data_IF_825400081695
#
_entry.id   IF_825400081695
#
_cell.length_a   1.000
_cell.length_b   1.000
_cell.length_c   1.000
_cell.angle_alpha   90.00
_cell.angle_beta   90.00
_cell.angle_gamma   90.00
#
_symmetry.space_group_name_H-M   'P 1'
#
loop_
_entity.id
_entity.type
_entity.pdbx_description
1 polymer ?
#
# COMPACT_ATOMS: atom_id res chain seq x y z
N UNK A 1 58.78 4.32 -7.80
CA UNK A 1 57.93 5.38 -8.27
C UNK A 1 57.11 4.70 -9.12
N UNK A 2 55.25 4.95 -9.22
CA UNK A 2 54.55 4.56 -9.43
C UNK A 2 54.33 5.33 -11.09
N UNK A 3 53.95 4.18 -11.96
CA UNK A 3 53.34 4.96 -13.02
C UNK A 3 51.84 3.71 -12.92
N UNK A 4 50.88 4.40 -13.20
CA UNK A 4 49.23 3.60 -13.11
C UNK A 4 49.10 3.04 -14.32
N UNK A 5 48.65 1.71 -14.50
CA UNK A 5 47.58 1.05 -15.59
C UNK A 5 46.94 0.48 -15.13
N UNK A 6 45.33 0.72 -15.77
CA UNK A 6 44.29 0.57 -15.65
C UNK A 6 44.23 -0.72 -16.65
N UNK A 7 43.64 -1.46 -15.38
CA UNK A 7 43.54 -2.88 -15.79
C UNK A 7 41.57 -3.49 -15.73
N UNK A 8 40.92 -3.51 -17.23
CA UNK A 8 39.52 -3.68 -16.74
C UNK A 8 39.36 -5.57 -17.13
N UNK A 9 38.44 -5.88 -16.20
CA UNK A 9 38.62 -7.57 -16.44
C UNK A 9 37.53 -7.26 -17.80
N UNK A 10 37.59 -8.17 -18.92
CA UNK A 10 37.14 -8.19 -19.84
C UNK A 10 35.66 -9.25 -20.28
N UNK A 11 35.03 -8.66 -20.60
CA UNK A 11 33.30 -10.03 -20.68
C UNK A 11 33.78 -10.57 -22.17
N UNK A 12 34.00 -11.99 -22.14
CA UNK A 12 34.41 -12.48 -23.12
C UNK A 12 32.85 -13.30 -23.38
N UNK A 13 32.31 -13.20 -24.81
CA UNK A 13 31.47 -13.49 -25.14
C UNK A 13 31.70 -15.56 -25.66
N UNK A 14 30.94 -15.97 -25.82
CA UNK A 14 30.69 -17.53 -26.29
C UNK A 14 29.89 -16.84 -27.48
N UNK A 15 29.85 -17.04 -28.32
CA UNK A 15 28.69 -16.88 -29.45
C UNK A 15 28.62 -18.54 -30.14
N UNK A 16 27.48 -19.03 -29.53
CA UNK A 16 26.90 -19.98 -30.85
C UNK A 16 25.32 -19.53 -31.50
N UNK A 17 25.50 -19.12 -32.71
CA UNK A 17 24.60 -18.38 -33.77
C UNK A 17 23.36 -19.72 -34.12
N UNK A 18 22.77 -19.25 -34.06
CA UNK A 18 21.17 -19.58 -34.99
C UNK A 18 20.87 -20.92 -35.10
N UNK A 19 19.40 -21.20 -34.88
CA UNK A 19 18.41 -20.67 -35.91
C UNK A 19 17.34 -20.38 -35.76
N UNK A 20 16.50 -19.47 -36.24
CA UNK A 20 14.88 -19.01 -35.78
C UNK A 20 13.85 -19.95 -36.72
N UNK A 21 12.66 -20.20 -35.26
CA UNK A 21 11.42 -20.57 -36.12
C UNK A 21 10.24 -20.33 -35.06
N UNK A 22 9.50 -19.02 -35.45
CA UNK A 22 8.41 -18.34 -35.04
C UNK A 22 7.76 -19.35 -33.96
N UNK A 23 6.99 -18.70 -32.86
CA UNK A 23 5.79 -18.91 -32.42
C UNK A 23 5.61 -18.79 -30.66
N UNK A 24 5.18 -18.07 -30.46
CA UNK A 24 4.64 -17.98 -28.73
C UNK A 24 5.89 -17.11 -28.21
N UNK A 25 5.57 -16.23 -27.67
CA UNK A 25 6.26 -14.88 -27.15
C UNK A 25 5.65 -14.89 -26.00
N UNK A 26 5.80 -16.22 -24.67
CA UNK A 26 5.39 -16.20 -23.18
C UNK A 26 6.75 -15.15 -22.49
N UNK A 27 6.07 -13.75 -22.27
CA UNK A 27 6.74 -13.09 -21.38
C UNK A 27 7.08 -13.40 -20.15
N UNK A 28 7.88 -13.79 -19.66
CA UNK A 28 8.68 -14.25 -18.14
C UNK A 28 8.74 -13.06 -17.43
N UNK A 29 7.68 -13.20 -16.91
CA UNK A 29 7.83 -12.44 -15.76
C UNK A 29 8.97 -12.36 -14.72
N UNK A 30 10.15 -11.98 -14.59
CA UNK A 30 10.83 -11.67 -13.54
C UNK A 30 9.86 -10.77 -12.61
N UNK A 31 9.77 -11.48 -11.40
CA UNK A 31 9.14 -11.44 -10.45
C UNK A 31 9.68 -11.07 -8.81
N UNK A 32 10.46 -10.15 -8.34
CA UNK A 32 11.39 -10.38 -7.33
C UNK A 32 10.63 -10.47 -6.26
N UNK A 33 11.62 -10.70 -4.73
CA UNK A 33 11.13 -10.42 -3.64
C UNK A 33 10.67 -9.70 -3.43
N UNK A 34 9.31 -9.98 -2.46
CA UNK A 34 8.71 -9.84 -1.59
C UNK A 34 8.93 -9.29 0.07
N UNK A 35 10.07 -8.85 -0.11
CA UNK A 35 9.94 -7.52 1.22
C UNK A 35 8.58 -6.92 0.84
N UNK A 36 7.98 -6.38 1.90
CA UNK A 36 6.70 -5.38 1.76
C UNK A 36 7.02 -4.92 0.57
N UNK A 37 6.31 -4.66 -0.71
CA UNK A 37 6.68 -4.51 -2.08
C UNK A 37 6.87 -3.23 -2.14
N UNK A 38 8.25 -3.05 -2.30
CA UNK A 38 8.82 -1.51 -2.29
C UNK A 38 8.12 -0.61 -2.84
N UNK A 39 7.29 0.13 -2.09
CA UNK A 39 6.24 1.13 -2.19
C UNK A 39 7.18 1.87 -3.67
N UNK A 40 6.08 2.47 -4.88
CA UNK A 40 6.78 2.69 -6.10
C UNK A 40 7.12 4.16 -4.92
N UNK A 41 8.23 4.42 -5.17
CA UNK A 41 9.30 5.91 -4.73
C UNK A 41 8.07 7.12 -5.20
N UNK A 42 7.02 7.31 -4.65
CA UNK A 42 6.43 8.38 -4.95
C UNK A 42 7.46 9.68 -5.03
N UNK A 43 7.43 10.52 -5.86
CA UNK A 43 8.52 12.00 -5.03
C UNK A 43 7.76 12.69 -3.98
N UNK A 44 8.74 13.45 -3.45
CA UNK A 44 7.52 14.15 -2.16
C UNK A 44 6.66 15.19 -2.78
N UNK A 45 5.47 14.97 -1.84
CA UNK A 45 4.86 16.16 -2.12
C UNK A 45 5.56 17.79 -1.73
N UNK A 46 5.93 18.18 -2.71
CA UNK A 46 5.95 19.64 -2.44
C UNK A 46 4.59 20.30 -3.09
N UNK A 47 4.91 20.85 -2.21
CA UNK A 47 3.49 22.23 -2.18
C UNK A 47 3.67 23.66 -1.87
N UNK A 48 3.21 24.56 -2.18
CA UNK A 48 3.00 26.16 -1.49
C UNK A 48 1.43 26.17 -1.45
N UNK A 49 0.88 24.71 -1.73
CA UNK A 49 -0.87 25.13 -1.04
C UNK A 49 -0.83 24.83 0.43
N UNK A 50 -0.66 26.13 1.48
CA UNK A 50 -0.80 26.35 2.76
C UNK A 50 -1.92 25.21 3.26
N UNK A 51 -2.95 24.98 3.29
CA UNK A 51 -3.86 24.40 3.58
C UNK A 51 -3.39 23.00 3.59
N UNK A 52 -2.49 22.35 2.70
CA UNK A 52 -1.59 20.60 2.84
C UNK A 52 -0.78 21.27 4.01
N UNK A 53 -0.27 22.07 4.47
CA UNK A 53 0.67 22.16 5.87
C UNK A 53 -0.07 21.92 6.88
N UNK A 54 -1.38 22.00 7.27
CA UNK A 54 -2.02 22.15 8.57
C UNK A 54 -2.80 20.57 9.15
N UNK A 55 -2.19 19.87 8.19
CA UNK A 55 -2.83 18.28 8.33
C UNK A 55 -2.19 17.67 8.85
N UNK A 56 -2.05 17.69 10.36
CA UNK A 56 -0.88 16.39 10.78
C UNK A 56 -1.58 15.17 10.73
N UNK A 57 -1.90 14.11 9.94
CA UNK A 57 -2.06 12.86 10.02
C UNK A 57 -1.42 11.95 10.77
N UNK A 58 -2.64 11.36 11.96
CA UNK A 58 -2.46 10.59 13.22
C UNK A 58 -2.31 11.08 14.59
N UNK A 59 -3.07 12.35 14.27
CA UNK A 59 -4.01 13.07 15.14
C UNK A 59 -4.85 12.57 16.19
N UNK A 60 -4.78 12.67 17.43
CA UNK A 60 -6.29 12.33 17.75
C UNK A 60 -7.22 13.07 17.60
N UNK A 61 -8.24 12.97 16.95
CA UNK A 61 -9.75 13.49 17.26
C UNK A 61 -10.27 14.82 18.79
N UNK A 62 -9.69 14.09 19.41
CA UNK A 62 -9.52 14.86 21.17
C UNK A 62 -8.40 16.37 20.90
N UNK A 63 -7.65 15.65 20.29
CA UNK A 63 -6.50 17.03 19.91
C UNK A 63 -6.66 18.11 18.77
N UNK A 64 -7.30 17.28 17.86
CA UNK A 64 -7.80 18.21 16.31
C UNK A 64 -8.72 19.11 16.81
N UNK A 65 -9.60 18.84 17.92
CA UNK A 65 -10.95 19.73 18.26
C UNK A 65 -10.32 20.67 19.07
N UNK A 66 -9.45 20.46 19.60
CA UNK A 66 -8.54 21.72 20.44
C UNK A 66 -8.67 23.05 19.38
N UNK A 67 -7.89 22.89 18.27
CA UNK A 67 -7.53 23.95 17.42
C UNK A 67 -8.90 23.85 16.48
N UNK A 68 -9.81 22.96 16.06
CA UNK A 68 -10.69 23.17 15.66
C UNK A 68 -11.91 23.33 16.43
N UNK A 69 -12.71 24.49 16.76
CA UNK A 69 -14.08 25.02 17.35
C UNK A 69 -15.11 23.77 16.76
N UNK A 70 -15.60 22.72 17.56
CA UNK A 70 -16.87 21.99 17.35
C UNK A 70 -18.50 23.12 16.06
N UNK A 71 -18.19 24.01 16.72
CA UNK A 71 -19.45 25.47 15.72
C UNK A 71 -18.96 25.40 14.63
N UNK A 72 -17.52 25.42 13.78
CA UNK A 72 -17.29 25.63 12.92
C UNK A 72 -17.76 24.14 11.57
N UNK A 73 -17.92 23.01 12.66
CA UNK A 73 -17.34 21.67 11.77
C UNK A 73 -18.97 21.46 12.17
N UNK A 74 -19.14 20.58 10.77
CA UNK A 74 -20.39 19.38 10.36
C UNK A 74 -19.95 18.03 10.89
N UNK A 75 -20.46 17.60 11.87
CA UNK A 75 -20.06 16.06 12.57
C UNK A 75 -20.96 15.21 10.98
N UNK A 76 -20.06 14.48 10.60
CA UNK A 76 -21.32 13.25 9.52
C UNK A 76 -20.37 11.95 9.96
N UNK A 77 -21.42 10.75 9.78
CA UNK A 77 -20.76 9.31 10.20
C UNK A 77 -20.14 9.26 8.61
N UNK A 78 -18.66 8.19 8.71
CA UNK A 78 -17.88 7.86 7.85
C UNK A 78 -17.42 6.28 8.44
N UNK A 79 -18.70 5.32 7.75
CA UNK A 79 -18.28 3.78 7.67
C UNK A 79 -18.51 3.64 9.36
N UNK A 80 -17.70 3.09 10.54
CA UNK A 80 -17.20 3.35 11.72
C UNK A 80 -16.93 4.14 12.22
N UNK A 81 -16.27 5.16 11.61
CA UNK A 81 -15.47 6.42 11.99
C UNK A 81 -16.24 7.47 11.67
N UNK A 82 -15.60 8.92 11.93
CA UNK A 82 -16.20 10.27 11.62
C UNK A 82 -15.59 11.36 11.13
N UNK A 83 -16.62 11.55 10.33
CA UNK A 83 -15.89 13.03 9.14
C UNK A 83 -16.33 14.01 9.94
N UNK A 84 -15.42 15.18 10.11
CA UNK A 84 -16.08 16.92 10.14
C UNK A 84 -15.36 17.35 8.90
N UNK A 85 -16.22 18.06 8.47
CA UNK A 85 -16.48 18.94 7.66
C UNK A 85 -16.56 20.40 7.83
N UNK A 86 -15.53 21.37 7.58
CA UNK A 86 -15.27 23.04 7.39
C UNK A 86 -15.57 23.43 6.21
N UNK A 87 -17.07 24.24 5.79
CA UNK A 87 -17.18 24.54 4.76
C UNK A 87 -16.47 25.72 4.19
N UNK A 88 -16.26 26.22 2.86
CA UNK A 88 -15.34 26.79 2.16
C UNK A 88 -15.39 28.66 2.42
N UNK A 89 -16.65 29.02 3.14
CA UNK A 89 -16.78 29.79 3.37
C UNK A 89 -15.92 30.22 4.79
N UNK A 90 -15.54 29.23 5.76
CA UNK A 90 -15.25 29.11 7.00
C UNK A 90 -13.98 28.71 6.79
N UNK A 91 -13.36 28.21 5.69
CA UNK A 91 -12.43 27.47 4.96
C UNK A 91 -11.02 28.22 4.82
N UNK A 92 -9.71 28.11 5.74
CA UNK A 92 -8.53 29.28 4.93
C UNK A 92 -8.13 28.73 3.43
N UNK A 93 -8.71 27.70 3.07
CA UNK A 93 -8.48 27.36 1.84
C UNK A 93 -9.38 27.49 0.86
N UNK A 94 -10.60 28.35 0.86
CA UNK A 94 -11.60 28.87 0.28
C UNK A 94 -12.12 27.42 -0.17
N UNK A 95 -11.72 26.37 -0.25
CA UNK A 95 -12.75 24.99 -0.02
C UNK A 95 -13.14 24.10 1.00
N UNK A 96 -13.88 23.50 0.57
CA UNK A 96 -14.77 22.57 1.95
C UNK A 96 -13.67 21.51 2.26
N UNK A 97 -13.37 21.59 3.22
CA UNK A 97 -12.28 20.34 4.10
C UNK A 97 -13.15 19.48 4.72
N UNK A 98 -12.37 17.86 4.74
CA UNK A 98 -12.98 17.43 5.15
C UNK A 98 -11.91 16.59 5.77
N UNK A 99 -12.00 16.05 7.08
CA UNK A 99 -11.39 15.38 8.42
C UNK A 99 -11.71 14.12 8.92
N UNK A 100 -11.31 13.12 8.75
CA UNK A 100 -11.84 11.36 8.30
C UNK A 100 -10.74 11.06 9.54
N UNK A 101 -11.51 10.38 10.54
CA UNK A 101 -11.41 9.86 11.65
C UNK A 101 -12.24 8.66 11.85
N UNK A 102 -10.61 7.50 12.11
CA UNK A 102 -11.50 5.98 12.23
C UNK A 102 -11.83 6.16 13.37
N UNK A 103 -12.36 4.55 13.55
CA UNK A 103 -13.26 3.78 14.95
C UNK A 103 -12.54 4.57 16.14
N UNK A 104 -10.97 4.50 16.37
CA UNK A 104 -10.32 4.74 17.03
C UNK A 104 -9.98 5.99 17.62
N UNK A 105 -10.78 6.99 16.81
CA UNK A 105 -10.38 8.93 16.66
C UNK A 105 -9.44 9.57 15.87
N UNK A 106 -8.87 8.21 15.55
CA UNK A 106 -7.70 8.64 14.70
C UNK A 106 -7.41 9.26 13.65
N UNK A 107 -7.12 10.50 12.95
CA UNK A 107 -6.92 11.63 11.87
C UNK A 107 -6.33 10.65 11.00
N UNK A 108 -6.88 9.84 10.10
CA UNK A 108 -6.71 9.44 9.04
C UNK A 108 -6.63 9.50 7.18
N UNK A 109 -7.19 10.84 7.08
CA UNK A 109 -7.12 11.36 5.68
C UNK A 109 -8.05 12.48 6.06
N UNK A 110 -7.92 13.41 5.17
CA UNK A 110 -8.22 14.70 4.86
C UNK A 110 -8.40 14.80 3.21
N UNK A 111 -9.32 15.48 3.13
CA UNK A 111 -9.46 15.84 1.46
C UNK A 111 -10.50 17.02 1.32
N UNK A 112 -9.86 18.41 0.72
CA UNK A 112 -9.62 19.77 0.37
C UNK A 112 -10.65 19.12 -1.31
N UNK A 113 -11.83 20.24 -1.17
CA UNK A 113 -12.17 19.89 -2.46
C UNK A 113 -13.03 21.56 -2.97
N UNK A 114 -12.78 21.56 -4.32
CA UNK A 114 -12.68 22.97 -4.79
C UNK A 114 -13.75 22.41 -5.99
N UNK A 115 -15.43 22.69 -5.52
CA UNK A 115 -16.30 22.75 -6.97
C UNK A 115 -16.24 23.72 -8.28
N UNK A 116 -15.81 24.89 -7.63
CA UNK A 116 -16.00 25.72 -8.91
C UNK A 116 -14.16 25.43 -9.57
N UNK A 117 -13.13 24.94 -9.16
CA UNK A 117 -12.46 25.03 -9.48
C UNK A 117 -11.19 26.31 -8.68
N UNK A 118 -9.28 25.58 -8.26
CA UNK A 118 -8.84 26.06 -7.89
C UNK A 118 -7.76 26.39 -8.89
N UNK A 119 -7.80 28.06 -9.16
CA UNK A 119 -6.61 28.31 -9.94
C UNK A 119 -5.17 28.20 -9.28
N UNK A 120 -4.27 27.37 -9.58
CA UNK A 120 -3.07 26.93 -9.71
C UNK A 120 -2.05 27.95 -10.05
N UNK A 121 -2.34 28.80 -11.10
CA UNK A 121 -1.00 30.21 -11.34
C UNK A 121 -0.90 30.69 -10.04
N UNK A 122 -1.11 30.85 -8.90
CA UNK A 122 -0.53 31.21 -7.80
C UNK A 122 0.44 30.63 -7.06
N UNK A 123 0.38 28.75 -7.33
CA UNK A 123 1.12 28.25 -6.59
C UNK A 123 2.11 27.52 -7.46
N UNK A 124 2.74 28.63 -7.65
CA UNK A 124 4.30 27.70 -8.67
C UNK A 124 5.09 26.35 -7.75
N UNK A 125 4.74 26.28 -6.95
CA UNK A 125 5.80 25.20 -6.49
C UNK A 125 4.71 23.92 -6.74
N UNK A 126 3.49 23.97 -6.07
CA UNK A 126 2.12 23.06 -6.75
C UNK A 126 2.53 22.69 -8.25
N UNK A 127 2.72 23.41 -9.21
CA UNK A 127 2.27 23.41 -10.48
C UNK A 127 3.88 22.65 -10.57
N UNK A 128 4.78 23.28 -10.25
CA UNK A 128 6.19 22.47 -10.86
C UNK A 128 6.54 21.20 -10.30
N UNK A 129 5.54 20.87 -9.32
CA UNK A 129 5.13 19.43 -8.71
C UNK A 129 4.74 18.42 -9.88
N UNK A 130 3.25 19.30 -10.28
CA UNK A 130 2.39 18.24 -11.17
C UNK A 130 3.04 17.94 -12.51
N UNK A 131 4.22 19.13 -12.85
CA UNK A 131 4.77 18.78 -14.22
C UNK A 131 5.49 17.68 -14.08
N UNK A 132 6.81 17.23 -12.72
CA UNK A 132 7.24 16.59 -12.70
C UNK A 132 6.48 14.73 -12.40
N UNK A 133 5.05 15.11 -12.19
CA UNK A 133 4.74 13.75 -12.43
C UNK A 133 4.18 13.26 -13.30
N UNK A 134 3.93 11.95 -13.55
CA UNK A 134 3.35 11.11 -14.57
C UNK A 134 1.85 11.05 -14.12
N UNK A 135 0.67 11.16 -14.81
CA UNK A 135 -0.23 11.15 -14.43
C UNK A 135 -0.75 9.32 -14.28
N UNK A 136 -1.46 8.97 -12.97
CA UNK A 136 -1.61 7.91 -12.47
C UNK A 136 -2.82 7.25 -13.20
N UNK A 137 -3.79 8.07 -13.65
CA UNK A 137 -5.27 8.23 -14.18
C UNK A 137 -5.25 9.56 -15.44
N UNK A 138 -5.99 9.47 -16.86
CA UNK A 138 -6.17 10.05 -17.41
C UNK A 138 -7.42 9.98 -17.83
N UNK A 139 -8.59 10.67 -17.63
CA UNK A 139 -10.04 10.20 -17.96
C UNK A 139 -11.15 11.71 -18.30
N UNK A 140 -12.38 11.64 -18.26
CA UNK A 140 -12.75 12.72 -18.86
C UNK A 140 -13.97 12.95 -17.48
N UNK A 141 -13.72 13.88 -17.02
CA UNK A 141 -14.35 14.51 -16.02
C UNK A 141 -16.03 15.50 -16.28
N UNK A 142 -17.36 15.37 -16.03
CA UNK A 142 -18.38 16.18 -16.23
C UNK A 142 -18.68 16.66 -14.93
N UNK A 143 -18.06 17.76 -14.61
CA UNK A 143 -18.42 18.80 -13.39
C UNK A 143 -19.35 19.48 -13.84
N UNK A 144 -21.04 19.92 -13.28
CA UNK A 144 -21.72 20.61 -13.22
C UNK A 144 -21.85 21.88 -13.11
N UNK A 145 -20.39 22.60 -12.31
CA UNK A 145 -20.16 24.11 -12.09
C UNK A 145 -18.88 24.63 -12.85
N UNK A 146 -18.00 24.03 -13.90
CA UNK A 146 -17.30 24.58 -14.11
C UNK A 146 -17.78 25.40 -15.48
N UNK A 147 -17.35 26.72 -15.59
CA UNK A 147 -17.66 27.59 -16.92
C UNK A 147 -17.78 27.41 -17.62
N UNK A 148 -16.54 26.47 -18.48
CA UNK A 148 -16.96 25.73 -19.74
C UNK A 148 -17.52 24.36 -20.15
N UNK A 149 -19.14 24.67 -20.46
CA UNK A 149 -20.04 23.90 -20.22
C UNK A 149 -19.91 22.92 -21.64
N UNK A 150 -18.83 23.13 -22.43
CA UNK A 150 -18.95 23.17 -23.82
C UNK A 150 -17.43 21.84 -24.24
N UNK A 151 -16.88 21.71 -23.37
CA UNK A 151 -15.56 20.55 -23.43
C UNK A 151 -15.61 19.44 -22.57
N UNK A 152 -15.63 18.72 -22.82
CA UNK A 152 -15.16 17.50 -22.01
C UNK A 152 -13.46 17.65 -21.74
N UNK A 153 -13.05 18.59 -20.65
CA UNK A 153 -11.80 18.94 -20.30
C UNK A 153 -11.28 17.39 -19.87
N UNK A 154 -9.80 17.26 -19.92
CA UNK A 154 -9.22 16.49 -19.81
C UNK A 154 -8.59 16.64 -17.88
N UNK A 155 -9.26 15.47 -17.88
CA UNK A 155 -8.87 15.04 -16.05
C UNK A 155 -7.32 14.13 -15.82
N UNK A 156 -6.75 14.49 -15.00
CA UNK A 156 -5.59 13.79 -14.45
C UNK A 156 -5.76 13.64 -13.05
N UNK A 157 -5.40 12.05 -12.46
CA UNK A 157 -5.08 12.32 -10.96
C UNK A 157 -3.31 12.00 -10.75
N UNK A 158 -2.66 12.85 -10.16
CA UNK A 158 -1.78 12.69 -9.64
C UNK A 158 -1.22 12.08 -8.62
N UNK A 159 -0.41 11.28 -8.11
CA UNK A 159 -0.27 10.78 -6.97
C UNK A 159 1.27 11.21 -6.61
N UNK A 160 1.42 11.46 -5.05
CA UNK A 160 3.15 11.58 -4.43
C UNK A 160 2.89 11.82 -2.97
N UNK A 161 3.43 11.42 -2.20
CA UNK A 161 3.80 10.99 -0.96
C UNK A 161 5.42 10.66 -0.16
N UNK A 162 5.35 9.85 1.04
CA UNK A 162 6.49 9.55 1.66
C UNK A 162 6.15 8.54 1.64
N UNK A 163 6.96 7.25 2.97
CA UNK A 163 6.79 6.31 2.87
C UNK A 163 5.73 5.59 3.57
N UNK A 164 4.93 6.73 4.58
CA UNK A 164 3.62 5.94 5.16
C UNK A 164 2.30 6.68 4.90
N UNK A 165 2.32 7.84 3.92
CA UNK A 165 1.00 8.58 2.88
C UNK A 165 1.38 8.40 1.76
N UNK A 166 -0.38 9.07 1.07
CA UNK A 166 -0.27 8.86 -0.34
C UNK A 166 -0.98 10.53 -0.43
N UNK A 167 -0.71 11.23 -1.27
CA UNK A 167 -1.62 12.68 -1.30
C UNK A 167 -2.06 12.35 -2.93
N UNK A 168 -3.07 12.47 -2.93
CA UNK A 168 -3.24 12.71 -4.72
C UNK A 168 -4.18 13.70 -5.05
N UNK A 169 -3.78 14.57 -6.21
CA UNK A 169 -4.66 15.79 -6.53
C UNK A 169 -5.17 15.42 -8.29
N UNK A 170 -6.33 15.77 -7.94
CA UNK A 170 -7.58 15.57 -9.35
C UNK A 170 -7.52 17.28 -10.08
N UNK A 171 -7.17 17.14 -11.06
CA UNK A 171 -6.52 18.62 -12.03
C UNK A 171 -7.49 18.32 -13.24
N UNK A 172 -7.83 19.42 -13.34
CA UNK A 172 -8.73 19.47 -14.90
C UNK A 172 -7.72 20.79 -15.72
N UNK A 173 -8.03 20.69 -17.35
CA UNK A 173 -7.40 21.38 -17.98
C UNK A 173 -5.90 21.33 -18.32
N UNK A 174 -5.67 22.18 -19.42
CA UNK A 174 -4.32 21.41 -19.94
C UNK A 174 -3.17 22.35 -19.14
N UNK A 175 -1.95 21.68 -19.06
CA UNK A 175 -0.87 21.74 -17.96
C UNK A 175 -0.27 23.47 -17.90
N UNK A 176 -0.59 24.05 -18.83
CA UNK A 176 -0.33 25.65 -19.20
C UNK A 176 -1.47 26.01 -17.76
N UNK A 177 -2.61 26.15 -17.72
CA UNK A 177 -3.39 26.39 -17.04
C UNK A 177 -4.39 25.41 -16.17
N UNK A 178 -3.37 24.90 -14.99
CA UNK A 178 -3.99 23.61 -14.54
C UNK A 178 -5.58 23.94 -13.42
N UNK A 179 -6.22 23.71 -13.10
CA UNK A 179 -7.63 23.40 -11.84
C UNK A 179 -7.43 22.63 -11.25
N UNK A 180 -7.18 22.66 -9.66
CA UNK A 180 -7.53 21.60 -9.08
C UNK A 180 -8.92 21.63 -8.45
N UNK A 181 -9.47 20.11 -8.76
CA UNK A 181 -10.59 20.16 -7.89
C UNK A 181 -10.68 19.94 -6.82
N UNK A 182 -9.82 18.79 -6.36
CA UNK A 182 -9.82 18.03 -5.41
C UNK A 182 -8.61 17.70 -4.82
N UNK A 183 -7.73 17.64 -3.41
CA UNK A 183 -6.75 17.04 -2.72
C UNK A 183 -7.00 16.40 -2.06
N UNK A 184 -6.68 15.31 -1.69
CA UNK A 184 -6.30 14.39 -0.53
C UNK A 184 -4.82 13.97 -0.12
N UNK A 185 -4.93 14.28 1.40
CA UNK A 185 -3.98 13.77 2.23
C UNK A 185 -4.60 11.90 2.82
N UNK A 186 -3.17 11.77 2.90
CA UNK A 186 -3.71 10.28 3.54
C UNK A 186 -3.09 9.58 4.21
N UNK A 187 -2.87 8.53 5.32
CA UNK A 187 -2.36 7.04 5.56
C UNK A 187 -2.25 6.21 4.68
N UNK A 188 -1.37 5.56 4.06
CA UNK A 188 -1.67 4.57 3.00
C UNK A 188 -2.51 3.35 2.89
N UNK A 189 -2.56 2.85 3.80
CA UNK A 189 -3.68 1.47 4.17
C UNK A 189 -5.41 2.26 3.52
N UNK A 190 -5.20 3.59 4.34
CA UNK A 190 -6.89 4.12 3.79
C UNK A 190 -7.06 4.90 2.43
N UNK A 191 -5.54 4.96 1.58
CA UNK A 191 -5.93 5.30 0.19
C UNK A 191 -6.52 5.23 -0.61
N UNK A 192 -7.17 3.75 -0.73
CA UNK A 192 -8.30 3.30 -1.49
C UNK A 192 -9.66 3.93 -1.44
N UNK A 193 -9.86 3.98 0.03
CA UNK A 193 -11.03 4.48 0.61
C UNK A 193 -11.56 6.10 0.46
N UNK A 194 -10.53 7.22 0.03
CA UNK A 194 -10.23 8.27 -0.77
C UNK A 194 -9.99 8.78 -2.15
N UNK A 195 -10.10 7.41 -2.55
CA UNK A 195 -9.94 7.56 -4.35
C UNK A 195 -10.81 8.54 -5.25
N UNK A 196 -10.39 9.94 -5.81
CA UNK A 196 -11.26 10.94 -6.01
C UNK A 196 -12.34 9.90 -6.65
N UNK A 197 -12.34 9.24 -7.07
CA UNK A 197 -13.43 8.36 -8.24
C UNK A 197 -14.65 7.92 -7.50
N UNK A 198 -14.40 7.48 -6.01
CA UNK A 198 -16.03 7.08 -5.72
C UNK A 198 -16.89 8.25 -5.91
N UNK A 199 -17.68 7.00 -5.84
CA UNK A 199 -19.28 8.01 -6.24
C UNK A 199 -19.44 8.97 -5.24
N UNK A 200 -19.26 8.81 -4.07
CA UNK A 200 -19.18 10.30 -2.80
C UNK A 200 -18.51 11.35 -2.59
N UNK A 201 -17.18 11.29 -3.31
CA UNK A 201 -16.59 12.02 -3.59
C UNK A 201 -16.36 13.07 -4.90
N UNK A 202 -17.00 12.27 -5.78
CA UNK A 202 -17.75 12.75 -7.16
C UNK A 202 -18.79 13.58 -7.03
N UNK A 203 -19.96 12.97 -6.30
CA UNK A 203 -20.78 14.10 -5.78
C UNK A 203 -20.86 15.00 -5.24
N UNK A 204 -19.53 15.14 -4.63
CA UNK A 204 -19.52 16.38 -3.65
C UNK A 204 -19.12 17.66 -4.98
N UNK A 205 -17.93 17.10 -5.75
CA UNK A 205 -17.75 17.67 -7.24
C UNK A 205 -18.76 18.31 -7.98
N UNK A 206 -20.04 17.40 -7.56
CA UNK A 206 -21.18 17.69 -8.93
C UNK A 206 -21.97 18.42 -7.94
N UNK A 207 -22.21 18.01 -7.03
CA UNK A 207 -23.34 18.87 -6.02
C UNK A 207 -23.03 19.28 -5.38
N UNK A 208 -22.26 20.54 -4.95
CA UNK A 208 -22.17 21.38 -3.92
C UNK A 208 -22.87 22.09 -3.12
N UNK A 209 -22.92 22.04 -1.21
CA UNK A 209 -23.81 22.24 -0.54
C UNK A 209 -25.36 21.23 -0.25
N UNK A 210 -25.49 19.96 -0.15
CA UNK A 210 -26.74 19.93 0.07
C UNK A 210 -27.62 19.78 -0.97
N UNK A 211 -27.16 20.05 -2.33
CA UNK A 211 -28.31 19.43 -3.40
C UNK A 211 -28.44 18.25 -3.22
N UNK A 212 -29.51 17.57 -3.97
CA UNK A 212 -29.70 16.34 -3.86
C UNK A 212 -29.16 15.82 -5.56
N UNK A 213 -28.59 14.58 -5.36
CA UNK A 213 -28.75 13.79 -6.92
C UNK A 213 -29.51 14.42 -7.68
N UNK A 214 -29.71 15.01 -9.09
CA UNK A 214 -30.53 14.57 -9.88
C UNK A 214 -30.77 13.20 -10.23
N UNK A 215 -29.42 12.57 -10.52
CA UNK A 215 -29.57 11.13 -10.96
C UNK A 215 -27.95 10.60 -10.04
N UNK A 216 -28.46 9.38 -9.32
CA UNK A 216 -27.42 8.48 -8.91
C UNK A 216 -26.60 7.88 -10.07
N UNK A 217 -24.89 8.43 -9.20
CA UNK A 217 -23.71 7.95 -10.73
C UNK A 217 -23.66 6.13 -10.35
N UNK A 218 -23.41 5.65 -11.60
CA UNK A 218 -22.83 4.36 -11.69
C UNK A 218 -21.61 4.48 -10.52
N UNK A 219 -21.30 3.56 -10.22
CA UNK A 219 -20.40 3.16 -9.56
C UNK A 219 -19.24 2.86 -10.33
N UNK A 220 -18.52 3.65 -10.42
CA UNK A 220 -17.09 3.83 -11.23
C UNK A 220 -15.64 3.25 -10.78
N UNK A 221 -15.33 2.82 -9.79
CA UNK A 221 -14.30 2.47 -9.03
C UNK A 221 -14.34 1.09 -8.86
N UNK A 222 -13.25 0.07 -9.00
CA UNK A 222 -13.81 -1.47 -8.11
C UNK A 222 -13.84 -1.32 -6.83
N UNK A 223 -13.54 -0.61 -6.22
CA UNK A 223 -12.82 0.17 -4.48
C UNK A 223 -14.92 -0.32 -4.05
N UNK A 224 -15.74 0.59 -5.12
CA UNK A 224 -16.99 0.66 -4.93
C UNK A 224 -17.96 -0.57 -5.01
N UNK A 225 -17.21 -1.53 -5.56
CA UNK A 225 -18.32 -2.96 -5.34
C UNK A 225 -17.75 -3.63 -3.64
N UNK A 226 -16.63 -3.42 -3.37
CA UNK A 226 -16.55 -3.71 -2.00
C UNK A 226 -17.28 -3.62 -0.95
N UNK A 227 -17.86 -4.22 0.47
CA UNK A 227 -18.40 -3.46 1.25
C UNK A 227 -17.75 -2.52 2.36
N UNK A 228 -17.95 -1.23 2.02
CA UNK A 228 -17.20 -0.25 2.62
C UNK A 228 -16.49 -0.30 3.89
N UNK A 229 -17.30 -0.76 4.88
CA UNK A 229 -16.61 -0.96 6.50
C UNK A 229 -15.70 -2.14 5.91
N UNK A 230 -16.00 -2.88 5.38
CA UNK A 230 -14.83 -4.16 5.25
C UNK A 230 -13.40 -3.56 4.87
N UNK A 231 -13.41 -2.78 3.87
CA UNK A 231 -12.57 -2.26 3.13
C UNK A 231 -11.44 -0.93 4.54
N UNK A 232 -12.34 -0.31 5.15
CA UNK A 232 -12.05 0.40 6.70
C UNK A 232 -11.33 -0.46 7.78
N UNK A 233 -11.85 -1.10 7.87
CA UNK A 233 -11.47 -2.02 9.54
C UNK A 233 -10.12 -3.10 8.77
N UNK A 234 -10.12 -3.47 7.54
CA UNK A 234 -9.10 -3.61 7.01
C UNK A 234 -7.68 -3.05 6.73
N UNK A 235 -8.08 -1.64 6.58
CA UNK A 235 -7.40 -0.67 6.47
C UNK A 235 -6.55 -0.13 8.01
N UNK A 236 -7.67 0.08 8.83
CA UNK A 236 -7.11 0.10 10.41
C UNK A 236 -6.03 -0.70 10.79
N UNK A 237 -6.72 -2.17 10.27
CA UNK A 237 -5.58 -3.37 11.10
C UNK A 237 -3.78 -3.30 10.57
N UNK A 238 -4.09 -2.55 9.68
CA UNK A 238 -2.95 -2.82 8.67
C UNK A 238 -2.10 -1.49 9.29
N UNK A 239 -2.78 -0.29 9.53
CA UNK A 239 -2.63 0.63 10.42
C UNK A 239 -1.91 0.65 11.65
N UNK A 240 -2.16 0.00 12.28
CA UNK A 240 -2.07 -0.58 13.72
C UNK A 240 -1.42 -1.47 13.93
N UNK A 241 -1.09 -2.51 12.54
CA UNK A 241 -0.09 -3.63 12.51
C UNK A 241 1.08 -3.08 11.72
N UNK A 242 1.19 -2.32 11.15
CA UNK A 242 2.42 -1.71 10.68
C UNK A 242 3.08 -0.69 11.29
N UNK A 243 2.81 0.20 12.21
CA UNK A 243 2.74 1.01 13.31
C UNK A 243 2.84 2.92 12.26
N UNK A 244 1.46 2.92 11.21
CA UNK A 244 1.75 4.09 10.35
C UNK A 244 1.54 5.14 11.59
N UNK A 245 0.70 4.86 12.40
CA UNK A 245 0.54 5.81 13.55
C UNK A 245 1.01 5.20 14.95
N UNK A 246 1.94 6.19 15.50
CA UNK A 246 2.28 5.39 16.97
C UNK A 246 3.01 4.36 16.49
N UNK A 247 2.88 3.16 17.69
CA UNK A 247 3.91 2.07 18.07
C UNK A 247 2.75 0.83 17.29
N UNK A 248 3.54 -0.14 16.59
CA UNK A 248 3.06 -1.24 16.54
C UNK A 248 2.39 -1.96 17.53
N UNK A 249 0.70 -2.30 17.01
CA UNK A 249 -0.22 -2.82 17.64
C UNK A 249 -0.70 -4.06 17.45
N UNK A 250 -0.32 -5.26 17.64
CA UNK A 250 -0.69 -6.23 16.93
C UNK A 250 -2.52 -7.30 17.28
N UNK A 251 -2.52 -6.38 19.16
CA UNK A 251 -4.45 -6.34 19.46
C UNK A 251 -5.24 -5.79 18.53
N UNK A 252 -5.06 -4.53 18.66
CA UNK A 252 -6.07 -3.86 17.78
C UNK A 252 -5.82 -4.29 16.19
N UNK A 253 -4.54 -4.81 15.68
CA UNK A 253 -4.97 -5.69 14.85
C UNK A 253 -5.65 -6.72 13.98
N UNK A 254 -5.68 -7.64 15.05
CA UNK A 254 -6.11 -8.53 15.28
C UNK A 254 -7.82 -8.40 15.62
N UNK A 255 -8.49 -7.34 16.26
CA UNK A 255 -9.66 -7.02 16.40
C UNK A 255 -9.83 -6.58 15.45
N UNK A 256 -9.35 -5.23 14.42
CA UNK A 256 -9.71 -4.56 12.96
C UNK A 256 -9.92 -5.86 12.04
N UNK A 257 -9.06 -7.01 11.64
CA UNK A 257 -9.12 -8.18 10.84
C UNK A 257 -10.34 -8.80 11.02
N UNK A 258 -10.91 -9.05 12.14
CA UNK A 258 -11.59 -9.93 12.60
C UNK A 258 -12.71 -9.27 12.02
N UNK A 259 -12.88 -7.53 12.68
CA UNK A 259 -14.42 -6.74 11.82
C UNK A 259 -14.50 -6.85 10.94
N UNK A 260 -13.03 -7.14 10.07
CA UNK A 260 -13.33 -6.36 8.61
C UNK A 260 -14.07 -8.05 7.22
N UNK A 261 -13.36 -9.35 8.28
CA UNK A 261 -14.19 -10.78 7.70
C UNK A 261 -15.32 -11.06 8.61
N UNK A 262 -15.76 -10.56 9.61
CA UNK A 262 -16.92 -10.80 9.83
C UNK A 262 -18.21 -9.80 8.80
N UNK A 263 -17.79 -8.95 8.32
CA UNK A 263 -18.23 -7.93 8.05
C UNK A 263 -18.45 -8.02 6.58
N UNK A 264 -17.15 -9.11 5.90
CA UNK A 264 -17.35 -9.56 4.87
C UNK A 264 -17.14 -8.83 3.78
N UNK A 265 -16.54 -9.88 2.81
CA UNK A 265 -15.78 -9.34 1.13
C UNK A 265 -16.58 -9.81 0.11
N UNK A 266 -16.86 -9.11 -0.57
CA UNK A 266 -17.78 -9.29 -2.24
C UNK A 266 -16.12 -10.69 -2.94
N UNK A 267 -15.50 -9.86 -3.06
CA UNK A 267 -13.88 -10.32 -3.24
C UNK A 267 -13.23 -11.32 -2.73
N UNK A 268 -13.47 -13.14 -2.99
CA UNK A 268 -12.40 -14.07 -2.42
C UNK A 268 -10.62 -13.10 -2.07
N UNK A 269 -10.57 -12.36 -2.75
CA UNK A 269 -9.02 -12.56 -2.79
C UNK A 269 -9.35 -11.07 -1.52
N UNK A 270 -10.11 -10.24 -1.29
CA UNK A 270 -9.31 -10.18 0.29
C UNK A 270 -10.05 -10.55 1.28
N UNK A 271 -10.87 -11.35 1.11
CA UNK A 271 -10.99 -12.47 1.81
C UNK A 271 -9.91 -13.15 2.55
N UNK A 272 -9.11 -13.52 1.77
CA UNK A 272 -7.97 -14.60 1.56
C UNK A 272 -6.57 -13.64 2.63
N UNK A 273 -6.57 -12.42 1.72
CA UNK A 273 -5.67 -11.45 2.49
C UNK A 273 -5.70 -11.32 3.77
N UNK A 274 -6.98 -11.31 3.96
CA UNK A 274 -7.68 -10.67 5.64
C UNK A 274 -7.39 -11.73 6.19
N UNK A 275 -7.72 -12.92 6.42
CA UNK A 275 -7.11 -13.90 6.94
C UNK A 275 -5.58 -14.03 7.10
N UNK A 276 -5.02 -13.80 6.09
CA UNK A 276 -3.85 -14.09 6.24
C UNK A 276 -2.87 -12.97 7.12
N UNK A 277 -3.81 -11.18 7.46
CA UNK A 277 -3.10 -10.37 7.81
C UNK A 277 -3.45 -11.14 9.52
N UNK A 278 -4.49 -11.00 9.84
CA UNK A 278 -5.15 -11.49 10.78
C UNK A 278 -4.26 -12.68 11.66
N UNK A 279 -3.86 -13.58 10.78
CA UNK A 279 -2.64 -15.01 11.02
C UNK A 279 -1.45 -14.43 11.59
N UNK A 280 -0.95 -13.06 10.71
CA UNK A 280 0.26 -12.44 11.05
C UNK A 280 0.36 -11.67 11.97
N UNK A 281 -0.94 -10.82 12.36
CA UNK A 281 -1.23 -10.15 13.75
C UNK A 281 -1.60 -11.68 15.00
N UNK A 282 -1.71 -12.69 15.30
CA UNK A 282 -1.37 -13.64 15.86
C UNK A 282 -0.34 -13.93 16.12
N UNK A 283 0.70 -14.41 14.80
CA UNK A 283 1.95 -14.37 15.30
C UNK A 283 2.90 -13.28 15.95
N UNK A 284 2.36 -12.36 15.52
CA UNK A 284 2.97 -10.71 16.91
C UNK A 284 1.93 -10.55 18.30
N UNK A 285 1.33 -11.37 18.57
CA UNK A 285 0.56 -11.95 19.88
C UNK A 285 1.35 -12.76 20.34
N UNK A 286 1.88 -14.09 19.44
CA UNK A 286 2.49 -15.47 20.21
C UNK A 286 1.40 -16.30 19.73
N UNK A 287 0.55 -16.14 19.91
CA UNK A 287 -0.80 -16.80 19.18
C UNK A 287 -0.91 -17.63 18.28
N UNK A 288 0.22 -19.02 17.73
CA UNK A 288 0.51 -19.42 16.93
C UNK A 288 -0.61 -20.87 16.55
N UNK A 289 -1.14 -20.96 17.13
CA UNK A 289 -2.36 -21.98 17.10
C UNK A 289 -3.62 -21.34 15.97
N UNK A 290 -3.84 -20.02 16.62
CA UNK A 290 -4.90 -19.35 15.74
C UNK A 290 -3.80 -18.63 14.44
N UNK A 291 -3.01 -18.15 14.45
CA UNK A 291 -2.09 -18.02 13.59
C UNK A 291 -2.17 -19.13 12.46
N UNK A 292 -2.34 -20.29 12.21
CA UNK A 292 -2.05 -21.68 11.91
C UNK A 292 -3.23 -21.79 11.28
N UNK A 293 -5.03 -21.55 12.19
CA UNK A 293 -5.88 -21.46 11.76
C UNK A 293 -6.29 -20.80 10.37
N UNK A 294 -5.71 -19.62 10.95
CA UNK A 294 -6.24 -18.36 9.99
C UNK A 294 -5.55 -18.56 8.26
N UNK A 295 -4.63 -18.63 8.91
CA UNK A 295 -3.07 -18.83 7.41
C UNK A 295 -3.79 -20.17 6.58
N UNK A 296 -4.36 -21.52 7.45
CA UNK A 296 -5.12 -22.31 6.31
C UNK A 296 -6.31 -21.75 6.07
N UNK A 297 -6.92 -21.26 6.55
CA UNK A 297 -8.34 -20.35 6.01
C UNK A 297 -7.66 -20.01 4.42
N UNK A 298 -6.74 -18.98 4.94
CA UNK A 298 -6.16 -18.08 3.36
C UNK A 298 -5.98 -19.34 2.09
N UNK A 299 -5.21 -20.12 2.58
CA UNK A 299 -4.55 -20.94 2.23
C UNK A 299 -5.63 -22.10 1.00
N UNK A 300 -6.82 -22.48 1.77
CA UNK A 300 -8.03 -23.30 1.27
C UNK A 300 -8.84 -21.89 0.10
N UNK A 301 -8.46 -20.77 0.26
CA UNK A 301 -8.98 -19.63 -0.77
C UNK A 301 -8.15 -19.44 -1.83
N UNK A 302 -6.47 -19.23 -1.41
CA UNK A 302 -5.75 -18.92 -2.29
C UNK A 302 -4.24 -20.26 -2.06
N UNK A 303 -4.64 -21.45 -2.77
CA UNK A 303 -3.90 -22.98 -2.14
C UNK A 303 -1.62 -22.46 -2.64
N UNK A 304 -1.84 -21.42 -3.50
CA UNK A 304 -0.58 -21.60 -3.88
C UNK A 304 0.29 -20.14 -3.72
N UNK A 305 -0.05 -19.75 -3.00
CA UNK A 305 0.85 -18.17 -2.19
C UNK A 305 1.77 -18.51 -1.52
N UNK A 306 2.99 -18.40 -2.24
CA UNK A 306 4.34 -18.69 -1.56
C UNK A 306 4.54 -18.13 0.16
N UNK A 307 3.90 -16.42 -0.21
CA UNK A 307 3.92 -15.79 1.18
C UNK A 307 3.23 -16.71 2.38
N UNK A 308 2.01 -17.02 2.34
CA UNK A 308 1.36 -17.60 3.23
C UNK A 308 2.09 -18.89 3.97
N UNK A 309 3.04 -19.63 2.58
CA UNK A 309 3.21 -20.99 2.87
C UNK A 309 4.04 -20.79 3.70
N UNK A 310 5.22 -19.68 3.59
CA UNK A 310 6.41 -19.76 3.86
C UNK A 310 5.93 -19.31 5.26
N UNK A 311 4.77 -18.44 5.54
CA UNK A 311 4.66 -17.57 7.03
C UNK A 311 3.62 -19.01 7.87
N UNK A 312 3.33 -19.58 6.91
CA UNK A 312 2.63 -20.92 8.30
C UNK A 312 3.95 -22.26 8.35
N UNK A 313 4.58 -22.34 7.45
CA UNK A 313 6.11 -22.76 7.52
C UNK A 313 6.86 -22.12 9.31
N UNK A 314 6.75 -21.02 9.12
CA UNK A 314 7.14 -20.18 11.08
C UNK A 314 6.32 -20.83 11.84
N UNK A 315 4.81 -20.58 11.58
CA UNK A 315 4.04 -20.84 12.87
C UNK A 315 4.16 -22.28 12.87
N UNK A 316 3.98 -23.34 11.73
CA UNK A 316 4.44 -24.66 12.61
C UNK A 316 5.92 -24.74 12.99
N UNK A 317 7.04 -24.14 12.59
CA UNK A 317 7.98 -24.17 13.39
C UNK A 317 8.14 -24.08 14.81
N UNK A 318 7.14 -22.50 15.31
CA UNK A 318 6.98 -22.23 16.22
C UNK A 318 6.21 -23.12 17.42
N UNK A 319 4.93 -24.01 16.58
CA UNK A 319 4.44 -25.34 17.53
C UNK A 319 5.19 -25.95 17.70
N UNK A 320 6.50 -26.39 17.36
CA UNK A 320 7.14 -27.55 17.08
C UNK A 320 7.13 -28.71 16.01
N UNK A 321 5.95 -28.07 14.99
CA UNK A 321 6.10 -29.25 14.14
C UNK A 321 6.61 -29.11 12.90
N UNK A 322 7.86 -29.36 13.00
CA UNK A 322 8.78 -29.29 11.73
C UNK A 322 8.29 -30.47 10.50
N UNK A 323 7.98 -31.24 10.98
CA UNK A 323 7.60 -31.82 9.27
C UNK A 323 6.57 -30.98 8.83
N UNK A 324 5.28 -30.59 8.83
CA UNK A 324 4.98 -29.70 8.70
C UNK A 324 5.34 -28.25 8.00
N UNK A 325 6.22 -27.94 8.98
CA UNK A 325 7.29 -26.62 9.03
C UNK A 325 8.13 -26.39 7.46
N UNK A 326 8.71 -28.10 7.50
CA UNK A 326 9.51 -28.22 5.77
C UNK A 326 8.91 -28.28 5.07
N UNK A 327 7.51 -28.63 4.92
CA UNK A 327 6.46 -29.49 3.85
C UNK A 327 6.15 -27.72 3.39
N UNK A 328 6.23 -26.51 4.06
CA UNK A 328 5.41 -25.63 3.93
C UNK A 328 6.37 -24.81 3.39
N UNK A 329 7.67 -24.27 3.69
CA UNK A 329 8.73 -24.28 3.20
C UNK A 329 9.01 -24.80 1.84
N UNK A 330 9.30 -25.49 1.80
CA UNK A 330 9.77 -26.79 0.52
C UNK A 330 8.25 -26.31 -0.91
N UNK A 331 7.66 -26.16 -0.37
CA UNK A 331 6.46 -25.79 -1.08
C UNK A 331 6.41 -24.04 -1.83
N UNK A 332 6.72 -23.42 -0.68
CA UNK A 332 6.77 -22.38 -1.25
C UNK A 332 7.85 -21.82 -2.17
N UNK A 333 9.29 -22.58 -1.55
CA UNK A 333 10.18 -22.04 -2.59
C UNK A 333 10.27 -23.22 -3.78
N UNK A 334 9.44 -24.26 -4.22
CA UNK A 334 8.86 -24.75 -5.29
C UNK A 334 7.85 -23.76 -6.46
N UNK A 335 6.92 -22.62 -5.88
CA UNK A 335 6.20 -21.75 -6.15
C UNK A 335 7.24 -20.94 -6.45
N UNK A 336 8.02 -20.66 -5.67
CA UNK A 336 8.25 -19.25 -6.18
C UNK A 336 10.32 -19.70 -6.04
N UNK A 337 10.92 -19.75 -6.58
CA UNK A 337 12.57 -20.68 -6.67
C UNK A 337 13.36 -19.58 -6.69
N UNK A 338 12.91 -17.81 -6.61
CA UNK A 338 13.93 -16.91 -5.85
C UNK A 338 13.37 -15.98 -4.40
N UNK A 339 12.80 -17.17 -4.23
CA UNK A 339 12.19 -16.35 -2.28
C UNK A 339 13.14 -16.57 -1.29
N UNK A 340 13.88 -15.83 -1.30
CA UNK A 340 15.13 -15.50 -0.26
C UNK A 340 14.69 -16.23 0.93
N UNK A 341 13.77 -15.11 1.74
CA UNK A 341 13.50 -15.64 2.53
C UNK A 341 13.22 -17.25 3.45
N UNK A 342 11.96 -17.69 1.84
CA UNK A 342 11.89 -18.95 1.92
C UNK A 342 13.14 -20.36 1.98
N UNK A 343 14.18 -19.64 1.20
CA UNK A 343 15.36 -20.06 1.08
C UNK A 343 15.64 -20.43 2.52
N UNK A 344 16.00 -19.11 3.17
CA UNK A 344 17.08 -18.85 4.38
C UNK A 344 16.14 -19.61 5.71
N UNK A 345 14.86 -19.77 5.26
CA UNK A 345 13.94 -20.70 6.43
C UNK A 345 13.99 -22.01 5.80
N UNK A 346 14.13 -22.63 4.88
CA UNK A 346 14.46 -24.11 3.98
C UNK A 346 15.33 -24.23 4.87
N UNK A 347 16.42 -23.76 4.95
CA UNK A 347 17.87 -23.94 5.15
C UNK A 347 17.98 -24.38 6.54
N UNK A 348 17.41 -23.54 7.31
CA UNK A 348 17.24 -23.54 8.77
C UNK A 348 16.32 -24.85 9.36
N UNK A 349 15.30 -25.22 8.83
CA UNK A 349 14.22 -26.29 8.56
C UNK A 349 14.98 -27.95 8.46
N UNK A 350 16.24 -27.50 7.09
CA UNK A 350 16.61 -29.03 7.10
C UNK A 350 17.96 -28.84 8.06
N UNK A 351 18.34 -27.82 8.37
CA UNK A 351 20.21 -28.07 9.03
C UNK A 351 19.88 -29.04 9.69
N UNK A 352 19.23 -29.44 11.16
CA UNK A 352 19.27 -30.43 11.82
C UNK A 352 19.82 -32.39 10.93
N UNK A 353 18.66 -32.39 9.97
CA UNK A 353 18.72 -33.65 9.59
C UNK A 353 19.48 -33.77 8.52
N UNK A 354 19.50 -32.44 7.03
CA UNK A 354 20.23 -32.54 5.74
C UNK A 354 21.06 -31.00 5.89
N UNK A 355 22.43 -31.54 6.50
CA UNK A 355 23.38 -30.48 6.74
C UNK A 355 23.46 -29.90 4.86
N UNK A 356 23.88 -31.21 4.06
CA UNK A 356 24.13 -30.60 3.10
C UNK A 356 23.03 -29.69 1.94
N UNK A 357 21.85 -30.31 2.03
CA UNK A 357 20.78 -29.59 1.35
C UNK A 357 20.34 -28.34 2.10
N UNK A 358 20.53 -27.79 3.81
CA UNK A 358 20.91 -26.36 4.03
C UNK A 358 21.84 -26.07 3.83
N UNK A 359 23.22 -26.37 3.48
CA UNK A 359 23.97 -25.84 3.16
C UNK A 359 24.13 -24.71 1.49
N UNK A 360 23.16 -25.64 0.43
CA UNK A 360 22.69 -25.22 -0.64
C UNK A 360 21.85 -24.34 -0.56
N UNK A 361 20.68 -24.52 0.21
CA UNK A 361 19.81 -23.46 0.12
C UNK A 361 20.33 -22.02 0.75
N UNK A 362 21.04 -22.30 2.17
CA UNK A 362 21.91 -20.96 1.97
C UNK A 362 22.57 -20.17 1.64
N UNK A 363 24.09 -20.88 0.57
CA UNK A 363 23.86 -20.17 -0.79
C UNK A 363 23.05 -19.43 -1.06
N UNK A 364 22.80 -20.17 -1.98
CA UNK A 364 20.85 -20.10 -2.31
C UNK A 364 20.72 -18.30 -2.24
N UNK A 365 20.60 -18.16 -1.04
CA UNK A 365 20.34 -16.95 -0.58
C UNK A 365 20.84 -15.68 -0.41
N UNK A 366 22.08 -16.66 -0.21
CA UNK A 366 23.17 -15.29 -0.54
C UNK A 366 23.24 -14.73 -1.62
N UNK A 367 23.21 -15.49 -2.75
CA UNK A 367 23.50 -14.89 -4.27
C UNK A 367 21.78 -14.23 -4.44
N UNK A 368 21.01 -14.67 -4.02
CA UNK A 368 19.52 -13.68 -4.42
C UNK A 368 19.52 -12.37 -3.31
N UNK A 369 20.22 -12.09 -2.07
CA UNK A 369 19.93 -11.33 -1.09
C UNK A 369 21.98 -9.77 -1.52
N UNK A 370 22.40 -10.50 -2.60
CA UNK A 370 23.36 -10.12 -2.47
C UNK A 370 23.54 -8.41 -2.65
N UNK A 371 24.31 -7.23 -1.95
CA UNK A 371 24.36 -6.14 -1.95
C UNK A 371 22.87 -5.70 -1.71
N UNK A 372 21.98 -6.32 -1.06
CA UNK A 372 20.42 -5.67 -0.54
C UNK A 372 21.20 -5.16 0.83
N UNK A 373 21.06 -3.56 1.18
CA UNK A 373 21.45 -3.09 2.70
C UNK A 373 20.87 -3.77 3.72
N UNK A 374 19.35 -3.72 3.42
CA UNK A 374 18.14 -4.16 5.06
C UNK A 374 18.77 -5.46 5.16
N UNK A 375 19.31 -6.85 4.41
CA UNK A 375 19.69 -7.78 4.24
C UNK A 375 20.97 -7.96 5.08
N UNK A 376 21.61 -7.03 5.87
CA UNK A 376 23.33 -7.48 6.03
C UNK A 376 23.33 -7.95 7.34
N UNK A 377 22.37 -7.95 7.78
CA UNK A 377 22.44 -8.61 9.24
C UNK A 377 22.49 -10.36 9.16
N UNK A 378 21.15 -10.34 8.51
CA UNK A 378 20.83 -11.95 7.79
C UNK A 378 22.27 -12.66 7.44
N UNK A 379 22.69 -11.59 6.07
CA UNK A 379 24.02 -12.13 5.14
C UNK A 379 24.62 -12.44 6.39
N UNK A 380 25.36 -11.71 7.34
CA UNK A 380 26.28 -12.17 8.07
C UNK A 380 26.00 -13.07 9.26
N UNK A 381 24.48 -13.49 9.15
CA UNK A 381 24.70 -14.46 10.30
C UNK A 381 24.60 -16.18 9.23
N UNK A 382 24.19 -16.25 8.10
CA UNK A 382 24.44 -16.63 7.06
C UNK A 382 25.53 -17.26 6.83
N UNK A 383 26.25 -16.39 6.43
CA UNK A 383 27.78 -16.63 5.95
C UNK A 383 28.78 -17.26 7.08
N UNK A 384 28.15 -17.16 8.73
CA UNK A 384 28.84 -17.36 9.38
C UNK A 384 28.41 -19.17 9.53
N UNK A 385 27.10 -19.67 9.04
CA UNK A 385 26.66 -20.49 9.05
C UNK A 385 26.79 -21.31 7.88
N UNK A 386 27.37 -20.88 7.30
CA UNK A 386 27.95 -21.38 5.95
C UNK A 386 29.30 -22.11 6.08
N UNK A 387 29.76 -21.30 6.73
CA UNK A 387 31.17 -21.57 7.53
C UNK A 387 31.18 -22.89 8.27
N UNK A 388 30.29 -22.68 8.92
CA UNK A 388 30.16 -24.09 10.10
C UNK A 388 30.25 -25.36 9.47
N UNK A 389 28.82 -24.94 8.18
CA UNK A 389 28.77 -26.30 7.43
C UNK A 389 29.98 -27.53 6.21
N UNK A 390 30.43 -26.44 6.53
CA UNK A 390 31.35 -26.52 5.37
C UNK A 390 32.68 -27.45 5.98
N UNK A 391 32.67 -27.39 7.20
CA UNK A 391 33.92 -28.16 8.12
C UNK A 391 33.18 -29.09 8.65
#
# INVERSE_FOLDING_TARGET
MNQSSHDTPTCRALLLRLWMVCGLGLGVLLNGCETPAKKPILPPSESDLVLLNSTTLCTSKSAFLKTHPPSSLTPQEWGTGQEFILPADQSPSHGDESYFFDEDGMLVGTVFTFPSGLDLNPYPVLRRTLTQLKPTLEFYLNVANLPSKTSMDSSALYETGDEKTTTQYLVLGPREQPILLQASITIDPYVRLFSPYRREFLERLRYPRGQKPVQQLDSQGAEDKEPFPSLQQFARGQTAQLSYCGTQNYDTAAAAYQKAIATGFANKVWLAEAHHKLGLAWVGTGQHEKAKSEMLQSLAIRPNTPEILNNLGTVYSKLGDKANALASFEKAVTLRPNYAIARYNLAEAYEPTNPRRALSEYETYLALVEGIPDEANRIAQVQQRVKTLKQ
#
